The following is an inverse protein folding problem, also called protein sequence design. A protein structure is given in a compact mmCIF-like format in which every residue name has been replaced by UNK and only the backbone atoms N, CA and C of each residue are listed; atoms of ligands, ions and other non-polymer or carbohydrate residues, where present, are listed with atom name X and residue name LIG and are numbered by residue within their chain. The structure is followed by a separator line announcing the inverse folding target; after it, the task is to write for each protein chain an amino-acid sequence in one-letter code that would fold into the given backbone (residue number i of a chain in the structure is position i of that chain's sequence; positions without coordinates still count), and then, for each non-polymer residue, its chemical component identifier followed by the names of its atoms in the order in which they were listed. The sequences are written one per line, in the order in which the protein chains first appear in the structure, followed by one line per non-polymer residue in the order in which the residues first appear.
data_IF_212858294756
#
_entry.id   IF_212858294756
#
_cell.length_a   1.000
_cell.length_b   1.000
_cell.length_c   1.000
_cell.angle_alpha   90.00
_cell.angle_beta   90.00
_cell.angle_gamma   90.00
#
_symmetry.space_group_name_H-M   'P 1'
#
loop_
_entity.id
_entity.type
_entity.pdbx_description
1 polymer ?
#
# COMPACT_ATOMS: atom_id res chain seq x y z
N UNK A 1 6.00 -10.45 9.51
CA UNK A 1 5.64 -10.11 10.54
C UNK A 1 4.93 -8.73 10.51
N UNK A 2 3.49 -8.80 11.10
CA UNK A 2 2.57 -7.62 11.29
C UNK A 2 2.26 -6.64 11.61
N UNK A 3 3.38 -6.31 12.32
CA UNK A 3 3.79 -5.13 13.39
C UNK A 3 3.95 -3.89 12.50
N UNK A 4 3.73 -3.72 11.10
CA UNK A 4 3.80 -2.47 10.39
C UNK A 4 2.13 -2.54 9.93
N UNK A 5 1.57 -3.40 9.91
CA UNK A 5 0.25 -3.24 9.22
C UNK A 5 -0.57 -2.29 10.11
N UNK A 6 -1.45 -1.19 9.07
CA UNK A 6 -2.16 -0.22 9.98
C UNK A 6 -3.65 0.02 9.28
N UNK A 7 -3.90 -0.99 8.59
CA UNK A 7 -5.28 -1.13 7.89
C UNK A 7 -5.83 -2.70 8.15
N UNK A 8 -6.91 -2.86 8.05
CA UNK A 8 -7.59 -4.16 7.31
C UNK A 8 -6.57 -4.44 6.50
N UNK A 9 -6.35 -6.01 6.80
CA UNK A 9 -5.84 -6.98 4.86
C UNK A 9 -6.93 -7.18 4.03
N UNK A 10 -6.96 -6.55 2.52
CA UNK A 10 -7.81 -7.41 1.86
C UNK A 10 -7.14 -8.17 0.99
N UNK A 11 -7.29 -9.34 0.54
CA UNK A 11 -7.35 -10.33 -0.65
C UNK A 11 -8.29 -9.82 -1.89
N UNK A 12 -7.02 -9.36 -3.02
CA UNK A 12 -8.01 -9.10 -4.16
C UNK A 12 -7.69 -10.57 -4.94
N UNK A 13 -8.26 -10.95 -5.76
CA UNK A 13 -7.54 -12.17 -6.98
C UNK A 13 -8.61 -12.11 -7.60
N UNK A 14 -8.14 -12.46 -9.28
CA UNK A 14 -8.78 -12.09 -10.35
C UNK A 14 -9.24 -13.23 -10.44
N UNK A 15 -10.89 -13.32 -11.06
CA UNK A 15 -12.04 -14.50 -11.44
C UNK A 15 -11.01 -14.93 -12.44
N UNK A 16 -11.26 -14.38 -13.67
CA UNK A 16 -10.98 -14.55 -14.86
C UNK A 16 -9.66 -14.02 -15.23
N UNK A 17 -8.35 -14.46 -14.95
CA UNK A 17 -6.83 -14.00 -15.31
C UNK A 17 -6.88 -13.77 -16.71
N UNK A 18 -7.49 -13.76 -17.89
CA UNK A 18 -7.41 -13.89 -19.06
C UNK A 18 -7.99 -12.39 -19.32
N UNK A 19 -8.61 -11.84 -18.18
CA UNK A 19 -9.37 -10.06 -18.52
C UNK A 19 -8.14 -9.13 -18.35
N UNK A 20 -7.78 -8.65 -19.71
CA UNK A 20 -7.09 -7.42 -19.73
C UNK A 20 -7.55 -6.08 -18.71
N UNK A 21 -6.99 -5.70 -17.35
CA UNK A 21 -8.06 -4.56 -17.26
C UNK A 21 -7.60 -3.36 -16.89
N UNK A 22 -6.59 -3.34 -18.45
CA UNK A 22 -6.52 -2.00 -18.78
C UNK A 22 -5.68 -1.34 -18.15
N UNK A 23 -4.97 -1.10 -17.34
CA UNK A 23 -4.32 -0.40 -16.29
C UNK A 23 -4.08 -0.69 -15.04
N UNK A 24 -3.24 -0.11 -13.95
CA UNK A 24 -3.42 -0.14 -13.01
C UNK A 24 -4.78 -0.18 -11.64
N UNK A 25 -4.98 -0.66 -10.83
CA UNK A 25 -6.31 -0.40 -9.61
C UNK A 25 -5.87 0.41 -8.67
N UNK A 26 -6.55 1.25 -8.60
CA UNK A 26 -6.21 2.17 -7.58
C UNK A 26 -7.13 2.07 -6.05
N UNK A 27 -6.07 0.86 -4.82
CA UNK A 27 -6.55 0.30 -3.99
C UNK A 27 -7.19 1.73 -2.93
N UNK A 28 -7.86 1.68 -1.87
CA UNK A 28 -8.27 2.83 -1.19
C UNK A 28 -8.87 2.42 0.42
N UNK A 29 -7.65 2.59 1.37
CA UNK A 29 -7.79 2.18 2.54
C UNK A 29 -7.90 3.27 3.85
N UNK A 30 -8.91 3.02 4.54
CA UNK A 30 -9.22 4.00 5.73
C UNK A 30 -7.82 4.14 6.32
N UNK A 31 -7.70 5.19 6.68
CA UNK A 31 -6.63 5.19 7.78
C UNK A 31 -6.88 5.73 9.15
N UNK A 32 -6.68 4.85 10.19
CA UNK A 32 -7.37 5.01 11.35
C UNK A 32 -6.38 6.13 12.25
N UNK A 33 -7.10 7.32 12.69
CA UNK A 33 -6.72 8.32 13.58
C UNK A 33 -4.83 8.19 14.35
N UNK A 34 -4.59 7.03 14.70
CA UNK A 34 -3.22 6.97 15.03
C UNK A 34 -1.96 6.96 14.10
N UNK A 35 -2.48 6.68 12.62
CA UNK A 35 -1.75 6.73 11.53
C UNK A 35 -1.44 7.65 10.57
N UNK A 36 -2.69 8.65 10.75
CA UNK A 36 -2.85 9.29 9.96
C UNK A 36 -1.74 10.76 9.60
N UNK A 37 -0.77 11.04 10.55
CA UNK A 37 0.74 11.40 10.61
C UNK A 37 1.81 10.71 10.68
N UNK A 38 1.58 9.46 9.99
CA UNK A 38 2.97 8.55 9.84
C UNK A 38 3.28 8.13 8.45
N UNK A 39 3.98 8.16 7.95
CA UNK A 39 4.54 7.77 6.64
C UNK A 39 4.07 6.22 6.13
N UNK A 40 3.14 6.18 4.93
CA UNK A 40 2.51 5.23 4.99
C UNK A 40 2.83 4.76 3.64
N UNK A 41 2.48 3.44 2.98
CA UNK A 41 2.54 3.07 1.99
C UNK A 41 1.87 2.00 1.95
N UNK A 42 1.06 1.54 0.36
CA UNK A 42 0.63 1.09 0.22
C UNK A 42 1.53 -0.32 -0.14
N UNK A 43 1.34 -1.51 0.73
CA UNK A 43 2.01 -2.58 0.42
C UNK A 43 1.44 -4.25 0.31
N UNK A 44 1.63 -4.43 -0.34
CA UNK A 44 1.39 -6.34 -0.56
C UNK A 44 2.52 -7.54 0.21
N UNK A 45 1.64 -8.32 0.44
CA UNK A 45 2.34 -9.68 1.11
C UNK A 45 3.04 -10.41 -0.25
N UNK A 46 4.49 -10.44 -0.36
CA UNK A 46 5.59 -10.86 -0.95
C UNK A 46 5.67 -12.33 -0.90
N UNK A 47 4.81 -13.16 -1.06
CA UNK A 47 4.73 -14.65 -1.19
C UNK A 47 5.79 -15.28 -1.98
N UNK A 48 6.63 -14.95 -2.57
CA UNK A 48 7.84 -15.40 -3.31
C UNK A 48 8.84 -15.12 -2.29
N UNK A 49 9.09 -14.75 -1.20
CA UNK A 49 10.03 -14.70 -0.12
C UNK A 49 9.74 -15.58 0.58
N UNK A 50 10.74 -16.07 1.32
CA UNK A 50 10.59 -17.25 2.34
C UNK A 50 11.07 -16.77 4.06
N UNK A 51 10.37 -16.60 4.80
CA UNK A 51 9.05 -16.31 4.99
C UNK A 51 8.50 -15.12 4.01
N UNK A 52 7.04 -15.56 3.72
CA UNK A 52 6.32 -14.40 3.35
C UNK A 52 6.81 -12.88 4.05
N UNK A 53 7.14 -11.64 3.09
CA UNK A 53 6.76 -10.40 4.03
C UNK A 53 6.24 -9.30 3.05
N UNK A 54 6.10 -8.30 4.16
CA UNK A 54 5.22 -7.05 3.72
C UNK A 54 6.09 -6.57 3.06
N UNK A 55 6.14 -6.32 1.73
CA UNK A 55 6.48 -5.36 1.13
C UNK A 55 5.98 -3.90 0.34
N UNK A 56 6.89 -2.95 0.75
CA UNK A 56 5.85 -1.42 0.18
C UNK A 56 6.25 -1.35 -0.96
N UNK A 57 5.09 -0.96 -1.79
CA UNK A 57 4.52 -1.16 -3.52
C UNK A 57 4.24 0.43 -3.57
N UNK A 58 4.05 1.13 -3.09
CA UNK A 58 3.74 2.57 -3.29
C UNK A 58 3.59 3.03 -2.55
N UNK A 59 4.95 3.59 -2.00
CA UNK A 59 5.28 5.36 -1.45
C UNK A 59 4.55 6.39 -1.30
N UNK A 60 3.62 6.64 -2.52
CA UNK A 60 3.10 7.84 -2.55
C UNK A 60 1.60 7.74 -2.77
N UNK A 61 1.15 7.23 -1.52
CA UNK A 61 -0.25 7.10 -1.40
C UNK A 61 -0.99 8.81 -1.45
N UNK A 62 -2.30 8.84 -2.37
CA UNK A 62 -2.82 9.80 -2.48
C UNK A 62 -3.86 10.06 -1.43
N UNK A 63 -3.45 11.00 -0.25
CA UNK A 63 -4.93 10.90 0.58
C UNK A 63 -6.09 11.81 0.69
N UNK A 64 -6.81 11.20 -0.17
CA UNK A 64 -7.89 11.64 -0.10
C UNK A 64 -8.82 12.39 1.19
N UNK A 65 -9.87 13.25 1.16
CA UNK A 65 -10.42 13.87 1.53
C UNK A 65 -11.27 12.64 2.68
N UNK A 66 -11.92 12.81 3.56
CA UNK A 66 -12.48 11.65 4.52
C UNK A 66 -11.80 10.75 4.91
N UNK A 67 -10.13 10.52 4.91
CA UNK A 67 -9.41 10.25 5.69
C UNK A 67 -9.25 8.15 4.81
N UNK A 68 -9.16 8.64 3.71
CA UNK A 68 -9.09 7.78 3.11
C UNK A 68 -7.45 7.59 2.32
N UNK A 69 -6.68 6.74 2.26
CA UNK A 69 -5.28 6.76 1.70
C UNK A 69 -5.44 5.76 0.49
N UNK A 70 -5.11 5.93 -0.89
CA UNK A 70 -4.78 5.21 -2.26
C UNK A 70 -4.15 4.62 -3.14
N UNK A 71 -3.26 4.05 -3.24
CA UNK A 71 -2.34 3.72 -3.75
C UNK A 71 -2.64 2.91 -5.08
N UNK A 72 -1.59 2.75 -5.90
CA UNK A 72 -1.74 1.95 -7.30
C UNK A 72 -1.10 0.65 -7.45
N UNK A 73 -1.64 -0.48 -7.85
CA UNK A 73 -0.93 -1.70 -7.96
C UNK A 73 -1.23 -2.39 -9.53
N UNK A 74 -0.56 -3.11 -10.14
CA UNK A 74 -0.63 -3.77 -11.29
C UNK A 74 -0.43 -5.57 -11.41
N UNK A 75 -0.68 -5.78 -9.66
CA UNK A 75 -0.97 -7.59 -9.58
C UNK A 75 -2.09 -7.47 -8.53
N UNK A 76 -2.37 -8.69 -8.00
CA UNK A 76 -3.73 -8.87 -7.13
C UNK A 76 -3.00 -10.13 -6.20
N UNK A 77 -2.83 -9.74 -5.03
CA UNK A 77 -2.27 -10.99 -4.08
C UNK A 77 -2.95 -10.08 -2.34
N UNK A 78 -2.92 -9.83 -1.30
CA UNK A 78 -3.02 -9.64 -0.09
C UNK A 78 -2.39 -7.65 0.32
N UNK A 79 -3.38 -7.16 0.18
CA UNK A 79 -2.68 -5.80 0.25
C UNK A 79 -3.00 -4.97 1.47
N UNK A 80 -2.41 -3.73 2.32
CA UNK A 80 -2.72 -3.35 3.66
C UNK A 80 -1.78 -1.83 3.56
N UNK A 81 -2.21 -0.80 4.18
CA UNK A 81 -1.08 -0.12 4.69
C UNK A 81 0.26 -0.51 5.39
N UNK A 82 1.14 -0.01 5.11
CA UNK A 82 2.43 -0.33 6.20
C UNK A 82 2.79 0.92 6.86
N UNK A 83 3.27 0.84 8.23
CA UNK A 83 3.85 1.91 8.32
C UNK A 83 5.27 1.67 7.89
N UNK A 84 6.00 2.97 7.70
CA UNK A 84 7.22 2.80 6.91
C UNK A 84 8.02 3.20 8.41
N UNK A 85 9.14 2.19 8.74
CA UNK A 85 10.07 2.86 9.78
C UNK A 85 11.04 3.77 9.56
N UNK A 86 10.83 4.52 10.81
CA UNK A 86 11.79 5.78 10.23
C UNK A 86 13.24 5.42 10.54
N UNK A 87 14.21 4.51 9.47
CA UNK A 87 14.89 4.49 9.52
C UNK A 87 16.09 5.25 8.58
N UNK A 88 17.43 5.41 10.19
CA UNK A 88 17.98 6.82 8.78
C UNK A 88 18.54 6.55 8.11
N UNK A 89 17.95 7.39 6.72
CA UNK A 89 18.47 7.30 5.81
C UNK A 89 17.42 8.22 4.70
N UNK A 90 17.35 9.28 4.90
CA UNK A 90 17.10 10.03 3.83
C UNK A 90 15.85 10.32 2.73
N UNK A 91 14.46 9.99 3.80
CA UNK A 91 13.09 10.68 3.42
C UNK A 91 13.34 11.76 2.31
N UNK A 92 14.07 12.51 1.25
CA UNK A 92 13.81 13.47 0.45
C UNK A 92 12.54 12.77 -0.45
N UNK A 93 11.54 13.58 0.07
CA UNK A 93 10.57 14.04 -1.00
C UNK A 93 10.45 13.97 -2.36
N UNK A 94 10.03 12.37 -2.33
CA UNK A 94 10.26 11.42 -3.29
C UNK A 94 8.78 10.98 -3.89
N UNK A 95 7.77 11.75 -3.41
CA UNK A 95 6.71 12.14 -3.76
C UNK A 95 5.81 13.56 -3.81
N UNK A 96 7.23 13.87 -4.87
CA UNK A 96 6.25 15.47 -5.67
C UNK A 96 4.89 15.50 -5.96
N UNK A 97 4.12 16.05 -5.24
CA UNK A 97 2.56 16.09 -5.39
C UNK A 97 2.65 16.73 -6.07
N UNK A 98 1.87 15.60 -7.23
CA UNK A 98 1.26 15.94 -8.63
C UNK A 98 -0.38 16.61 -8.30
N UNK A 99 -0.01 18.01 -8.83
CA UNK A 99 -1.55 18.88 -8.29
C UNK A 99 -2.91 18.25 -8.96
#
# INVERSE_FOLDING_TARGET
DTSDVVSEIVDVNLVDPSAVLGGDVALCFFVPPAARNKDLCLGFLDETLQPPEWTCEDQCLEKGENGFACGSTDHFTNFALLLQGSGNGGGTDGCSSIS
#
